data_IF_955603323203
#
_entry.id   IF_955603323203
#
_cell.length_a   1.000
_cell.length_b   1.000
_cell.length_c   1.000
_cell.angle_alpha   90.00
_cell.angle_beta   90.00
_cell.angle_gamma   90.00
#
_symmetry.space_group_name_H-M   'P 1'
#
loop_
_entity.id
_entity.type
_entity.pdbx_description
1 polymer ?
#
# COMPACT_ATOMS: atom_id res chain seq x y z
N UNK A 1 -0.44 -10.31 62.55
CA UNK A 1 -0.36 -11.69 63.26
C UNK A 1 -1.50 -12.34 62.35
N UNK A 2 -1.21 -13.56 62.08
CA UNK A 2 -1.73 -14.34 61.13
C UNK A 2 -3.09 -15.09 62.06
N UNK A 3 -3.84 -15.15 61.23
CA UNK A 3 -5.61 -15.25 61.89
C UNK A 3 -5.69 -16.41 61.55
N UNK A 4 -6.67 -16.50 62.28
CA UNK A 4 -6.82 -18.53 63.39
C UNK A 4 -7.02 -19.14 61.77
N UNK A 5 -7.65 -18.40 60.70
CA UNK A 5 -8.14 -19.27 60.22
C UNK A 5 -6.95 -19.68 58.91
N UNK A 6 -5.97 -18.72 58.03
CA UNK A 6 -4.90 -18.86 57.80
C UNK A 6 -3.58 -19.90 58.36
N UNK A 7 -3.50 -19.75 59.44
CA UNK A 7 -2.85 -20.97 60.37
C UNK A 7 -3.81 -22.56 60.11
N UNK A 8 -4.61 -22.85 59.97
CA UNK A 8 -5.05 -23.48 60.07
C UNK A 8 -5.18 -24.17 58.49
N UNK A 9 -4.92 -23.58 57.60
CA UNK A 9 -4.74 -23.52 55.96
C UNK A 9 -3.18 -24.17 55.92
N UNK A 10 -2.76 -23.40 56.55
CA UNK A 10 -0.90 -23.64 56.40
C UNK A 10 -0.71 -25.10 57.08
N UNK A 11 -1.02 -25.04 58.30
CA UNK A 11 -1.37 -26.52 59.23
C UNK A 11 -1.93 -27.86 58.08
N UNK A 12 -3.14 -27.11 57.04
CA UNK A 12 -3.56 -28.77 56.49
C UNK A 12 -2.91 -28.70 54.88
N UNK A 13 -2.06 -27.35 54.40
CA UNK A 13 -1.11 -27.27 53.58
C UNK A 13 0.22 -28.30 53.84
N UNK A 14 0.65 -28.44 54.98
CA UNK A 14 1.96 -28.65 55.64
C UNK A 14 1.27 -30.76 55.57
N UNK A 15 0.29 -30.87 55.28
CA UNK A 15 0.22 -32.30 55.50
C UNK A 15 0.31 -32.98 57.18
N UNK A 16 -0.08 -31.60 58.07
CA UNK A 16 -0.53 -32.58 59.39
C UNK A 16 -1.71 -31.86 60.08
N UNK A 17 -1.72 -32.85 61.08
CA UNK A 17 -3.44 -32.74 61.87
C UNK A 17 -3.67 -31.49 62.61
N UNK A 18 -4.72 -30.48 61.80
CA UNK A 18 -5.12 -29.48 62.61
C UNK A 18 -5.38 -29.03 64.18
N UNK A 19 -6.21 -30.63 64.42
CA UNK A 19 -6.16 -30.23 65.98
C UNK A 19 -4.79 -30.63 67.16
N UNK A 20 -4.25 -31.67 66.36
CA UNK A 20 -2.81 -31.54 67.27
C UNK A 20 -1.45 -31.05 67.41
N UNK A 21 -1.94 -30.21 66.16
CA UNK A 21 -0.56 -28.73 66.02
C UNK A 21 -1.34 -27.53 67.37
N UNK A 22 -2.74 -27.54 67.02
CA UNK A 22 -3.20 -26.61 68.24
C UNK A 22 -3.01 -26.75 69.87
N UNK A 23 -2.32 -27.77 70.06
CA UNK A 23 -2.22 -28.30 71.43
C UNK A 23 -0.93 -27.98 71.63
N UNK A 24 -0.22 -28.12 70.68
CA UNK A 24 1.28 -27.74 70.26
C UNK A 24 1.80 -26.58 70.68
N UNK A 25 3.22 -26.16 71.54
CA UNK A 25 3.37 -24.59 71.62
C UNK A 25 4.10 -23.80 70.47
N UNK A 26 3.76 -23.08 70.71
CA UNK A 26 3.86 -21.70 68.91
C UNK A 26 4.97 -22.00 68.36
N UNK A 27 6.25 -22.22 68.79
CA UNK A 27 7.37 -22.77 67.66
C UNK A 27 7.13 -23.75 66.79
N UNK A 28 6.62 -25.03 67.09
CA UNK A 28 6.02 -26.18 66.14
C UNK A 28 5.19 -25.39 65.78
N UNK A 29 3.93 -24.93 66.04
CA UNK A 29 3.00 -24.35 64.91
C UNK A 29 3.73 -23.15 63.59
N UNK A 30 4.70 -22.64 64.26
CA UNK A 30 5.45 -21.67 62.90
C UNK A 30 6.19 -22.47 61.72
N UNK A 31 6.98 -23.83 62.43
CA UNK A 31 7.55 -24.29 61.45
C UNK A 31 6.81 -25.06 60.83
N UNK A 32 5.39 -25.77 60.89
CA UNK A 32 4.43 -25.91 60.03
C UNK A 32 3.50 -25.49 58.95
N UNK A 33 3.94 -24.06 59.39
CA UNK A 33 3.03 -22.82 59.17
C UNK A 33 4.69 -22.69 57.44
N UNK A 34 5.41 -22.71 57.98
CA UNK A 34 6.53 -22.31 57.40
C UNK A 34 6.21 -23.37 56.08
N UNK A 35 6.53 -25.03 56.76
CA UNK A 35 6.27 -26.03 55.42
C UNK A 35 5.28 -25.84 54.51
N UNK A 36 4.03 -24.78 55.09
CA UNK A 36 3.11 -25.48 54.30
C UNK A 36 3.33 -24.09 53.13
N UNK A 37 3.90 -22.88 53.67
CA UNK A 37 4.54 -22.28 52.85
C UNK A 37 5.41 -22.38 51.67
N UNK A 38 5.98 -23.47 51.75
CA UNK A 38 6.94 -23.98 50.82
C UNK A 38 6.32 -24.88 49.54
N UNK A 39 4.85 -25.33 50.05
CA UNK A 39 4.31 -26.01 48.99
C UNK A 39 3.66 -25.14 48.01
N UNK A 40 3.52 -23.74 48.49
CA UNK A 40 2.63 -22.80 47.85
C UNK A 40 3.59 -22.17 46.63
N UNK A 41 5.03 -22.21 46.73
CA UNK A 41 5.57 -21.56 45.82
C UNK A 41 5.61 -22.51 44.50
N UNK A 42 5.80 -23.95 44.68
CA UNK A 42 5.95 -24.14 43.51
C UNK A 42 4.27 -24.68 42.39
N UNK A 43 3.10 -24.41 43.78
CA UNK A 43 1.81 -24.49 43.09
C UNK A 43 1.66 -22.94 42.43
N UNK A 44 2.13 -21.67 42.95
CA UNK A 44 2.20 -20.66 41.72
C UNK A 44 2.76 -20.79 41.27
N UNK A 45 3.71 -21.06 40.58
CA UNK A 45 4.90 -21.16 39.84
C UNK A 45 3.97 -21.84 38.77
N UNK A 46 3.68 -23.01 38.98
CA UNK A 46 2.68 -24.26 37.84
C UNK A 46 1.44 -23.64 37.45
N UNK A 47 1.03 -23.06 38.40
CA UNK A 47 -0.04 -21.89 37.50
C UNK A 47 0.15 -20.99 36.58
N UNK A 48 1.25 -20.49 37.04
CA UNK A 48 1.61 -19.00 35.89
C UNK A 48 1.91 -19.56 34.77
N UNK A 49 2.87 -20.41 34.96
CA UNK A 49 3.62 -21.32 33.63
C UNK A 49 2.24 -21.77 32.85
N UNK A 50 0.99 -22.48 33.45
CA UNK A 50 0.13 -23.47 32.67
C UNK A 50 -1.06 -22.78 32.37
N UNK A 51 -0.85 -21.48 32.86
CA UNK A 51 -1.70 -20.55 32.42
C UNK A 51 -1.24 -19.76 31.10
N UNK A 52 0.04 -19.49 31.11
CA UNK A 52 0.61 -18.63 30.02
C UNK A 52 1.04 -19.77 28.77
N UNK A 53 1.25 -21.01 29.21
CA UNK A 53 0.93 -21.61 27.88
C UNK A 53 -0.49 -22.44 27.22
N UNK A 54 -1.58 -21.70 28.15
CA UNK A 54 -2.74 -21.92 27.91
C UNK A 54 -3.11 -20.69 26.85
N UNK A 55 -2.96 -19.95 27.24
CA UNK A 55 -2.63 -18.16 26.95
C UNK A 55 -2.19 -18.32 25.09
N UNK A 56 -1.64 -19.26 24.87
CA UNK A 56 -1.04 -19.67 23.45
C UNK A 56 -1.72 -20.29 22.54
N UNK A 57 -2.77 -21.41 23.15
CA UNK A 57 -3.86 -22.17 22.79
C UNK A 57 -4.82 -21.53 22.71
N UNK A 58 -5.54 -21.06 23.04
CA UNK A 58 -6.78 -20.17 23.27
C UNK A 58 -6.91 -18.98 23.91
N UNK A 59 -8.16 -17.97 23.42
CA UNK A 59 -8.13 -16.62 24.21
C UNK A 59 -9.42 -16.73 25.01
N UNK A 60 -9.41 -17.79 25.60
CA UNK A 60 -10.83 -17.79 26.24
C UNK A 60 -10.58 -17.29 27.94
N UNK A 61 -10.10 -16.71 28.43
CA UNK A 61 -9.94 -16.47 30.11
C UNK A 61 -10.58 -17.48 31.05
N UNK A 62 -11.58 -17.78 30.65
CA UNK A 62 -12.55 -18.84 32.06
C UNK A 62 -12.52 -20.04 31.15
N UNK A 63 -11.68 -20.10 30.36
CA UNK A 63 -10.69 -21.89 29.95
C UNK A 63 -9.34 -21.81 30.78
N UNK A 64 -8.72 -20.79 30.39
CA UNK A 64 -7.23 -20.65 30.86
C UNK A 64 -7.43 -20.80 32.26
N UNK A 65 -8.08 -19.76 33.04
CA UNK A 65 -8.13 -19.90 34.14
C UNK A 65 -8.28 -20.89 35.27
N UNK A 66 -9.34 -21.65 35.11
CA UNK A 66 -10.37 -23.06 35.33
C UNK A 66 -9.33 -24.21 35.04
N UNK A 67 -8.58 -24.74 34.40
CA UNK A 67 -7.14 -25.66 33.57
C UNK A 67 -5.89 -25.68 34.55
N UNK A 68 -5.97 -24.19 34.14
CA UNK A 68 -4.46 -23.63 35.03
C UNK A 68 -4.80 -23.90 36.62
N UNK A 69 -6.21 -23.16 37.07
CA UNK A 69 -6.32 -23.92 38.78
C UNK A 69 -6.37 -25.30 39.23
N UNK A 70 -6.60 -25.97 38.37
CA UNK A 70 -6.59 -27.35 38.26
C UNK A 70 -5.32 -28.35 38.00
N UNK A 71 -5.06 -27.68 37.32
CA UNK A 71 -3.43 -28.46 37.34
C UNK A 71 -2.43 -27.96 38.17
N UNK A 72 -2.19 -26.15 38.72
CA UNK A 72 -1.80 -25.65 39.71
C UNK A 72 -2.15 -27.10 41.72
N UNK A 73 -4.18 -27.20 41.66
CA UNK A 73 -4.57 -28.08 42.72
C UNK A 73 -3.26 -29.58 42.32
N UNK A 74 -3.40 -30.46 41.10
CA UNK A 74 -2.96 -31.46 41.12
C UNK A 74 -0.94 -31.31 41.76
N UNK A 75 -0.57 -30.26 41.52
CA UNK A 75 0.91 -29.65 41.71
C UNK A 75 0.69 -30.11 43.18
N UNK A 76 -0.32 -29.09 43.97
CA UNK A 76 -0.12 -28.51 45.18
C UNK A 76 -0.48 -30.21 45.85
N UNK A 77 -1.44 -31.23 45.36
CA UNK A 77 -1.38 -31.81 46.05
C UNK A 77 -0.16 -33.42 45.77
N UNK A 78 0.29 -33.34 44.85
CA UNK A 78 1.50 -33.89 44.51
C UNK A 78 3.19 -33.63 46.12
N UNK A 79 2.87 -32.84 45.86
CA UNK A 79 3.82 -31.73 46.61
C UNK A 79 3.70 -32.08 48.10
N UNK A 80 1.87 -31.52 48.99
CA UNK A 80 1.68 -31.78 50.19
C UNK A 80 1.97 -33.63 50.40
N UNK A 81 1.20 -34.65 49.54
CA UNK A 81 2.04 -35.90 49.48
C UNK A 81 3.22 -36.01 49.97
N UNK A 82 4.43 -35.65 49.04
CA UNK A 82 5.42 -35.78 49.13
C UNK A 82 6.29 -35.19 50.47
N UNK A 83 5.49 -34.43 51.05
CA UNK A 83 5.91 -33.57 52.66
C UNK A 83 5.19 -34.46 53.78
N UNK A 84 3.68 -35.20 53.24
CA UNK A 84 3.40 -35.81 54.65
C UNK A 84 3.96 -36.99 54.69
N UNK A 85 4.29 -37.55 53.65
CA UNK A 85 5.09 -38.52 53.56
C UNK A 85 6.73 -38.91 54.33
N UNK A 86 7.05 -37.62 55.05
CA UNK A 86 8.21 -37.60 55.74
C UNK A 86 7.51 -38.41 57.34
N UNK A 87 8.75 -38.91 57.26
CA UNK A 87 8.55 -39.55 59.15
C UNK A 87 10.08 -39.51 59.60
N UNK A 88 9.83 -38.73 60.91
CA UNK A 88 10.88 -38.10 61.88
C UNK A 88 12.02 -39.71 62.09
N UNK A 89 11.10 -40.72 62.17
CA UNK A 89 11.37 -42.29 62.74
C UNK A 89 11.85 -43.08 61.72
N UNK A 90 12.24 -42.68 60.41
CA UNK A 90 12.77 -43.43 59.32
C UNK A 90 14.38 -43.32 58.97
N UNK A 91 15.24 -44.73 58.63
CA UNK A 91 16.22 -44.97 58.35
C UNK A 91 16.92 -43.63 57.57
N UNK A 92 18.46 -43.65 58.00
CA UNK A 92 18.71 -42.24 57.48
C UNK A 92 19.09 -42.80 55.11
N UNK A 93 18.99 -43.82 55.41
CA UNK A 93 18.94 -44.29 53.36
C UNK A 93 17.69 -44.05 53.12
N UNK A 94 16.37 -44.32 54.06
CA UNK A 94 15.17 -43.99 52.98
C UNK A 94 14.58 -42.78 53.04
N UNK A 95 15.01 -42.07 54.28
CA UNK A 95 15.20 -40.51 53.78
C UNK A 95 16.07 -40.07 53.04
N UNK A 96 17.29 -40.33 52.62
CA UNK A 96 18.15 -40.14 51.36
C UNK A 96 17.37 -40.22 50.42
N UNK A 97 16.52 -41.56 49.93
CA UNK A 97 15.67 -42.14 48.73
C UNK A 97 14.41 -41.14 48.79
N UNK A 98 13.54 -40.82 49.72
CA UNK A 98 12.97 -40.01 49.44
C UNK A 98 12.81 -38.64 49.13
N UNK A 99 14.51 -38.01 49.74
CA UNK A 99 14.84 -36.57 48.78
C UNK A 99 15.33 -37.25 47.78
N UNK A 100 15.43 -37.87 47.00
CA UNK A 100 16.33 -37.97 45.67
C UNK A 100 15.42 -38.07 44.74
N UNK A 101 13.86 -38.62 45.76
CA UNK A 101 12.87 -38.63 44.58
C UNK A 101 12.55 -37.40 44.50
N UNK A 102 12.10 -36.54 45.63
CA UNK A 102 11.41 -35.07 45.23
C UNK A 102 12.73 -34.36 44.37
N UNK A 103 13.88 -34.56 44.09
CA UNK A 103 15.06 -33.55 44.01
C UNK A 103 14.36 -33.89 42.27
N UNK A 104 14.40 -35.29 41.81
CA UNK A 104 14.34 -36.14 40.40
C UNK A 104 13.01 -35.07 39.72
N UNK A 105 11.67 -35.48 40.91
CA UNK A 105 10.49 -34.94 40.39
C UNK A 105 11.16 -33.14 40.23
N UNK A 106 11.45 -32.62 40.80
CA UNK A 106 11.16 -31.12 41.13
C UNK A 106 12.26 -30.79 39.70
N UNK A 107 13.50 -31.39 39.57
CA UNK A 107 13.80 -31.26 38.36
C UNK A 107 13.11 -31.47 37.10
N UNK A 108 12.23 -32.34 37.00
CA UNK A 108 11.50 -32.78 35.66
C UNK A 108 10.61 -31.32 35.60
N UNK A 109 10.11 -31.56 36.68
CA UNK A 109 9.01 -30.84 36.84
C UNK A 109 9.53 -28.83 36.19
N UNK A 110 11.03 -28.27 36.81
CA UNK A 110 11.17 -27.54 36.93
C UNK A 110 11.91 -27.29 35.35
N UNK A 111 12.40 -28.54 34.47
CA UNK A 111 12.62 -28.37 33.09
C UNK A 111 10.89 -27.68 32.41
N UNK A 112 10.10 -28.51 32.28
CA UNK A 112 8.68 -28.33 31.75
C UNK A 112 8.29 -27.36 32.12
N UNK A 113 8.41 -26.74 33.18
CA UNK A 113 7.93 -25.21 33.52
C UNK A 113 8.40 -24.41 33.06
N UNK A 114 9.76 -23.99 33.52
CA UNK A 114 11.12 -23.16 32.88
C UNK A 114 10.91 -22.53 31.47
N UNK A 115 10.26 -23.93 30.51
CA UNK A 115 10.09 -23.53 28.93
C UNK A 115 9.05 -22.34 28.88
N UNK A 116 8.05 -22.49 29.15
CA UNK A 116 6.79 -21.61 28.98
C UNK A 116 7.28 -19.93 29.79
N UNK A 117 8.12 -20.17 31.41
CA UNK A 117 8.08 -19.09 31.94
C UNK A 117 9.42 -18.49 30.97
N UNK A 118 10.33 -18.71 30.71
CA UNK A 118 11.18 -18.37 29.39
C UNK A 118 10.38 -17.57 28.24
N UNK A 119 9.72 -17.98 27.60
CA UNK A 119 8.81 -17.49 26.25
C UNK A 119 8.32 -16.40 27.26
N UNK A 120 7.38 -16.33 28.07
CA UNK A 120 6.55 -15.59 28.51
C UNK A 120 7.80 -13.98 28.80
N UNK A 121 8.81 -14.35 29.67
CA UNK A 121 9.74 -13.34 30.19
C UNK A 121 10.31 -12.74 28.97
N UNK A 122 10.51 -13.68 28.15
CA UNK A 122 11.56 -12.73 26.45
C UNK A 122 10.22 -12.44 25.36
N UNK A 123 8.93 -12.53 25.52
CA UNK A 123 8.08 -12.45 24.71
C UNK A 123 8.35 -11.13 23.63
N UNK A 124 8.70 -10.11 24.07
CA UNK A 124 8.79 -9.28 23.76
C UNK A 124 10.40 -8.53 23.10
N UNK A 125 11.24 -9.27 24.10
CA UNK A 125 12.75 -9.67 23.35
C UNK A 125 12.61 -10.27 21.67
N UNK A 126 11.62 -11.07 22.15
CA UNK A 126 11.44 -12.54 20.83
C UNK A 126 10.62 -11.90 19.18
N UNK A 127 9.76 -11.03 20.02
CA UNK A 127 8.68 -10.14 19.09
C UNK A 127 9.75 -9.39 18.62
N UNK A 128 10.46 -8.55 18.86
CA UNK A 128 11.42 -7.57 18.35
C UNK A 128 12.27 -7.95 17.40
N UNK A 129 13.07 -9.06 17.65
CA UNK A 129 14.02 -9.70 16.78
C UNK A 129 13.44 -10.18 15.54
N UNK A 130 12.10 -10.61 15.89
CA UNK A 130 11.13 -11.41 14.77
C UNK A 130 10.99 -10.03 13.88
N UNK A 131 10.28 -9.41 14.30
CA UNK A 131 10.15 -7.91 13.27
C UNK A 131 11.44 -7.57 12.39
N UNK A 132 12.36 -7.13 13.12
CA UNK A 132 13.78 -7.43 12.63
C UNK A 132 13.89 -8.26 11.51
N UNK A 133 14.23 -9.37 11.32
CA UNK A 133 14.37 -10.09 10.93
C UNK A 133 13.35 -10.26 9.77
N UNK A 134 12.15 -9.95 9.81
CA UNK A 134 10.90 -9.52 8.74
C UNK A 134 11.25 -8.13 7.91
N UNK A 135 11.75 -7.48 8.84
CA UNK A 135 11.89 -6.26 7.34
C UNK A 135 12.97 -6.58 7.12
N UNK A 136 14.54 -7.00 7.16
CA UNK A 136 15.91 -7.48 6.50
C UNK A 136 14.71 -8.20 5.66
N UNK A 137 14.44 -9.41 5.46
CA UNK A 137 13.42 -10.55 4.97
C UNK A 137 13.05 -9.52 3.54
N UNK A 138 12.06 -8.65 3.71
CA UNK A 138 11.25 -7.82 2.82
C UNK A 138 11.67 -7.22 2.17
N UNK A 139 13.10 -6.21 2.81
CA UNK A 139 14.26 -5.47 2.12
C UNK A 139 14.92 -6.66 0.78
N UNK A 140 15.39 -7.36 0.96
CA UNK A 140 16.14 -8.40 0.38
C UNK A 140 14.85 -9.44 -0.63
N UNK A 141 13.86 -9.13 0.13
CA UNK A 141 12.95 -9.50 -1.29
C UNK A 141 12.30 -8.18 -2.00
N UNK A 142 12.45 -7.00 -2.17
CA UNK A 142 12.07 -5.83 -2.54
C UNK A 142 13.26 -5.69 -3.55
N UNK A 143 14.28 -6.29 -3.00
CA UNK A 143 15.81 -5.92 -3.93
C UNK A 143 15.84 -7.19 -4.73
N UNK A 144 14.99 -7.88 -4.90
CA UNK A 144 15.11 -9.14 -6.15
C UNK A 144 13.97 -8.56 -7.06
N UNK A 145 13.23 -8.22 -6.60
CA UNK A 145 11.94 -7.42 -7.41
C UNK A 145 12.64 -6.34 -8.56
N UNK A 146 13.39 -5.35 -7.68
CA UNK A 146 13.66 -4.45 -8.60
C UNK A 146 14.34 -4.68 -9.27
N UNK A 147 15.45 -5.74 -9.41
CA UNK A 147 16.30 -6.21 -10.18
C UNK A 147 15.53 -6.79 -11.33
N UNK A 148 14.29 -7.53 -10.84
CA UNK A 148 13.45 -8.13 -11.87
C UNK A 148 12.91 -7.20 -13.03
N UNK A 149 12.21 -6.33 -12.08
CA UNK A 149 11.46 -5.01 -12.88
C UNK A 149 12.36 -4.10 -13.91
N UNK A 150 13.64 -4.06 -13.92
CA UNK A 150 14.96 -3.45 -14.28
C UNK A 150 15.08 -4.48 -15.22
N UNK A 151 15.00 -5.44 -15.30
CA UNK A 151 15.53 -6.79 -16.33
C UNK A 151 13.81 -6.72 -17.59
N UNK A 152 12.86 -6.50 -16.83
CA UNK A 152 11.59 -6.50 -17.56
C UNK A 152 11.38 -5.06 -18.31
N UNK A 153 11.68 -3.69 -17.94
CA UNK A 153 11.72 -2.79 -18.40
C UNK A 153 12.92 -2.89 -19.68
N UNK A 154 13.83 -3.61 -19.60
CA UNK A 154 15.16 -3.45 -20.44
C UNK A 154 14.42 -4.23 -21.72
N UNK A 155 13.58 -5.29 -21.08
CA UNK A 155 13.01 -6.08 -22.72
C UNK A 155 11.55 -5.39 -22.87
N UNK A 156 11.04 -4.31 -22.20
CA UNK A 156 10.15 -3.41 -22.80
C UNK A 156 10.69 -2.50 -23.91
N UNK A 157 12.03 -1.73 -23.77
CA UNK A 157 12.52 -0.85 -24.31
C UNK A 157 13.16 -1.98 -25.36
N UNK A 158 13.50 -2.88 -25.80
CA UNK A 158 14.14 -3.20 -26.51
C UNK A 158 13.34 -3.88 -27.19
N UNK A 159 11.74 -4.20 -26.89
CA UNK A 159 10.86 -4.62 -27.81
C UNK A 159 10.20 -3.65 -28.57
N UNK A 160 10.39 -2.17 -27.54
CA UNK A 160 9.68 -1.27 -28.63
C UNK A 160 10.79 -0.73 -29.43
N UNK A 161 11.94 -0.91 -29.34
CA UNK A 161 13.11 -0.13 -29.79
C UNK A 161 13.00 -1.07 -31.75
N UNK A 162 12.55 -2.94 -31.41
CA UNK A 162 11.84 -3.73 -32.62
C UNK A 162 10.72 -2.98 -33.08
N UNK A 163 9.70 -3.05 -31.96
CA UNK A 163 9.01 -2.21 -32.95
C UNK A 163 9.13 -1.36 -33.80
N UNK A 164 9.76 -0.38 -33.07
CA UNK A 164 10.10 1.07 -33.90
C UNK A 164 10.83 0.97 -35.52
N UNK A 165 12.15 0.20 -35.49
CA UNK A 165 12.18 -0.60 -36.79
C UNK A 165 11.32 -0.98 -37.71
N UNK A 166 10.63 -2.11 -36.86
CA UNK A 166 9.80 -2.81 -37.89
C UNK A 166 8.87 -1.68 -38.24
N UNK A 167 8.52 -0.53 -37.75
CA UNK A 167 7.29 0.49 -37.98
C UNK A 167 8.05 1.35 -39.28
N UNK A 168 9.86 1.61 -39.00
CA UNK A 168 10.60 2.51 -39.95
C UNK A 168 10.71 1.66 -41.38
N UNK A 169 10.94 0.15 -41.01
CA UNK A 169 10.95 -0.57 -42.78
C UNK A 169 9.32 -0.40 -43.16
N UNK A 170 7.91 -0.87 -42.73
CA UNK A 170 7.15 -0.71 -42.74
C UNK A 170 6.66 0.55 -43.63
N UNK A 171 6.81 1.58 -43.13
CA UNK A 171 7.09 2.91 -43.58
C UNK A 171 7.50 3.29 -45.19
N UNK A 172 8.98 2.50 -44.82
CA UNK A 172 10.03 2.45 -46.28
C UNK A 172 9.23 1.37 -46.95
N UNK A 173 8.33 1.11 -47.14
CA UNK A 173 7.93 -0.06 -47.92
C UNK A 173 6.88 0.75 -49.12
N UNK A 174 6.48 1.73 -48.04
CA UNK A 174 5.35 2.62 -48.76
C UNK A 174 6.11 3.49 -49.66
N UNK A 175 6.96 4.21 -49.06
CA UNK A 175 8.14 5.14 -49.67
C UNK A 175 8.44 4.62 -51.08
N UNK A 176 8.03 4.90 -52.24
CA UNK A 176 8.74 4.27 -53.01
C UNK A 176 10.02 5.09 -53.18
N UNK A 177 11.41 5.04 -52.43
CA UNK A 177 12.72 4.70 -52.33
C UNK A 177 13.48 5.11 -53.43
N UNK A 178 12.51 4.15 -54.32
CA UNK A 178 13.26 3.99 -56.17
C UNK A 178 12.87 5.30 -57.13
N UNK A 179 12.22 6.08 -56.69
CA UNK A 179 10.85 6.90 -57.66
C UNK A 179 11.86 8.67 -57.54
N UNK A 180 12.34 8.82 -56.36
CA UNK A 180 12.47 10.37 -56.15
C UNK A 180 13.36 10.40 -55.23
N UNK A 181 14.56 10.66 -55.79
CA UNK A 181 16.00 11.09 -55.46
C UNK A 181 16.10 12.69 -55.44
N UNK A 182 15.19 13.64 -54.44
CA UNK A 182 15.46 14.98 -54.50
C UNK A 182 15.17 15.45 -52.81
N UNK A 183 15.91 16.02 -52.44
CA UNK A 183 15.42 16.69 -51.07
C UNK A 183 14.62 17.67 -50.69
N UNK A 184 13.85 18.13 -49.90
CA UNK A 184 13.88 18.87 -49.15
C UNK A 184 12.91 18.88 -47.89
N UNK A 185 13.25 19.18 -46.72
CA UNK A 185 12.67 19.92 -45.82
C UNK A 185 11.81 19.25 -45.03
N UNK A 186 12.61 19.77 -43.52
CA UNK A 186 11.68 19.06 -42.09
C UNK A 186 10.56 19.82 -41.70
N UNK A 187 9.90 21.04 -42.35
CA UNK A 187 8.86 21.72 -42.19
C UNK A 187 7.30 21.27 -42.64
N UNK A 188 7.60 20.12 -43.18
CA UNK A 188 6.34 19.67 -44.24
C UNK A 188 5.31 18.87 -43.35
N UNK A 189 4.63 19.83 -43.20
CA UNK A 189 2.52 19.51 -43.16
C UNK A 189 2.42 18.13 -42.85
N UNK A 190 1.89 17.62 -41.82
CA UNK A 190 0.56 16.02 -41.61
C UNK A 190 0.19 16.31 -43.04
N UNK A 191 0.46 14.84 -43.91
CA UNK A 191 -0.02 14.66 -45.08
C UNK A 191 -1.38 15.23 -45.12
N UNK A 192 -1.79 16.12 -45.85
CA UNK A 192 -3.08 16.13 -45.89
C UNK A 192 -3.45 17.90 -45.85
N UNK A 193 -2.75 18.11 -45.07
CA UNK A 193 -3.62 19.80 -44.92
C UNK A 193 -2.65 20.99 -45.34
N UNK A 194 -3.16 21.89 -45.94
CA UNK A 194 -2.37 23.25 -45.73
C UNK A 194 -2.11 23.82 -44.83
N UNK A 195 -0.84 24.87 -45.19
CA UNK A 195 -0.20 25.73 -44.08
C UNK A 195 -1.36 26.63 -43.36
N UNK A 196 -1.92 26.73 -43.87
CA UNK A 196 -3.20 27.96 -43.19
C UNK A 196 -4.50 26.81 -42.31
N UNK A 197 -4.58 26.07 -42.78
CA UNK A 197 -5.70 24.92 -42.48
C UNK A 197 -5.23 24.80 -40.89
N UNK A 198 -4.08 24.18 -40.93
CA UNK A 198 -2.49 23.70 -39.84
C UNK A 198 -2.76 25.25 -38.79
N UNK A 199 -2.67 26.13 -38.87
CA UNK A 199 -2.95 27.20 -37.92
C UNK A 199 -4.10 27.96 -37.44
N UNK A 200 -5.33 27.64 -38.67
CA UNK A 200 -6.82 27.30 -37.87
C UNK A 200 -6.95 26.52 -36.66
N UNK A 201 -6.41 25.19 -37.45
CA UNK A 201 -7.03 23.80 -36.22
C UNK A 201 -6.06 24.07 -34.92
N UNK A 202 -4.69 24.62 -34.99
CA UNK A 202 -4.24 24.66 -33.69
C UNK A 202 -4.68 26.37 -32.81
N UNK A 203 -5.18 27.27 -33.45
CA UNK A 203 -6.21 28.15 -32.81
C UNK A 203 -7.18 27.79 -32.33
N UNK A 204 -7.97 27.00 -33.09
CA UNK A 204 -9.34 26.43 -32.58
C UNK A 204 -9.21 25.34 -31.21
N UNK A 205 -8.20 24.39 -31.58
CA UNK A 205 -7.54 23.41 -30.34
C UNK A 205 -7.13 24.12 -29.46
N UNK A 206 -6.35 25.74 -28.97
CA UNK A 206 -6.10 26.30 -28.16
C UNK A 206 -7.06 27.31 -27.41
N UNK A 207 -7.96 27.82 -28.16
CA UNK A 207 -9.12 28.38 -27.87
C UNK A 207 -10.19 27.28 -26.53
N UNK A 208 -10.32 26.00 -27.13
CA UNK A 208 -11.29 24.98 -26.64
C UNK A 208 -10.38 24.45 -25.43
N UNK A 209 -9.45 24.61 -25.41
CA UNK A 209 -8.17 24.04 -24.02
C UNK A 209 -7.82 24.84 -23.37
N UNK A 210 -7.69 26.53 -23.39
CA UNK A 210 -7.49 27.70 -22.77
C UNK A 210 -7.95 27.41 -21.47
N UNK A 211 -9.54 27.05 -21.32
CA UNK A 211 -10.04 27.15 -19.64
C UNK A 211 -9.59 25.85 -19.25
N UNK A 212 -9.65 25.11 -19.47
CA UNK A 212 -8.90 23.85 -18.42
C UNK A 212 -7.23 24.15 -18.49
N UNK A 213 -6.54 24.76 -19.40
CA UNK A 213 -5.02 24.48 -19.09
C UNK A 213 -4.50 25.73 -17.85
N UNK A 214 -5.42 26.62 -18.43
CA UNK A 214 -5.32 27.37 -17.23
C UNK A 214 -6.24 27.10 -15.60
N UNK A 215 -6.62 26.19 -15.53
CA UNK A 215 -6.86 25.88 -14.28
C UNK A 215 -6.13 24.76 -13.85
N UNK A 216 -5.76 23.82 -15.15
CA UNK A 216 -4.37 23.25 -14.84
C UNK A 216 -3.01 23.76 -13.87
N UNK A 217 -2.61 24.75 -14.37
CA UNK A 217 -1.48 25.60 -13.98
C UNK A 217 -1.65 26.41 -12.59
N UNK A 218 -3.21 26.75 -12.55
CA UNK A 218 -3.56 27.21 -11.16
C UNK A 218 -3.68 25.92 -9.72
N UNK A 219 -3.85 25.02 -10.52
CA UNK A 219 -3.63 23.68 -9.64
C UNK A 219 -2.56 23.01 -9.61
N UNK A 220 -1.59 23.31 -10.65
CA UNK A 220 -0.01 23.11 -10.63
C UNK A 220 0.44 24.28 -9.30
N UNK A 221 0.33 25.35 -9.51
CA UNK A 221 0.67 26.13 -8.48
C UNK A 221 0.25 26.10 -6.74
N UNK A 222 -1.15 25.80 -7.00
CA UNK A 222 -1.67 25.41 -5.21
C UNK A 222 -1.13 23.62 -4.86
N UNK A 223 -0.77 23.48 -5.81
CA UNK A 223 0.05 21.44 -5.05
C UNK A 223 1.75 21.70 -5.40
N UNK A 224 2.27 23.16 -5.88
CA UNK A 224 3.58 23.20 -5.51
C UNK A 224 3.84 23.94 -4.34
N UNK A 225 2.94 24.73 -3.71
CA UNK A 225 3.14 25.52 -2.22
C UNK A 225 2.48 24.61 -1.29
N UNK A 226 1.70 23.80 -1.47
CA UNK A 226 0.89 22.84 -0.36
C UNK A 226 1.84 21.55 -0.31
N UNK A 227 2.60 20.90 -0.98
CA UNK A 227 3.54 19.65 -1.03
C UNK A 227 4.36 20.18 -0.19
N UNK A 228 5.20 20.56 -0.13
CA UNK A 228 6.16 21.22 1.04
C UNK A 228 5.54 21.64 2.70
N UNK A 229 4.61 22.40 2.67
CA UNK A 229 3.87 22.27 3.88
C UNK A 229 3.52 20.78 4.59
N UNK A 230 2.58 20.18 3.85
CA UNK A 230 2.64 18.88 3.82
C UNK A 230 3.43 18.14 4.29
N UNK A 231 4.33 18.31 3.52
CA UNK A 231 5.81 17.06 4.08
C UNK A 231 6.62 17.63 5.51
N UNK A 232 6.83 18.78 5.39
CA UNK A 232 6.99 19.60 7.03
C UNK A 232 6.27 19.02 7.85
N UNK A 233 5.09 18.79 7.96
CA UNK A 233 3.67 18.28 8.73
C UNK A 233 4.09 16.97 9.08
N UNK A 234 4.29 16.40 8.45
CA UNK A 234 4.03 14.69 8.55
C UNK A 234 5.80 14.33 9.13
N UNK A 235 6.53 15.55 8.85
CA UNK A 235 8.32 15.09 9.39
C UNK A 235 7.64 15.81 11.16
N UNK A 236 7.09 16.71 10.88
CA UNK A 236 6.79 16.87 12.79
C UNK A 236 5.97 16.08 13.52
N UNK A 237 4.91 15.11 12.61
CA UNK A 237 4.30 14.13 13.08
C UNK A 237 4.83 12.80 13.25
N UNK A 238 5.80 12.89 12.50
CA UNK A 238 6.83 11.77 12.77
C UNK A 238 7.89 11.79 13.94
N UNK A 239 8.17 13.16 14.01
CA UNK A 239 8.64 13.54 15.53
C UNK A 239 8.27 13.53 16.62
N UNK A 240 7.00 14.05 16.88
CA UNK A 240 6.46 13.90 17.81
C UNK A 240 6.09 12.70 18.19
N UNK A 241 5.49 11.78 17.07
CA UNK A 241 4.90 10.29 17.48
C UNK A 241 6.17 9.46 18.20
N UNK A 242 7.34 9.71 17.84
CA UNK A 242 8.53 9.05 18.38
C UNK A 242 8.94 9.73 19.88
N UNK A 243 8.59 10.85 19.99
CA UNK A 243 8.97 11.38 21.83
C UNK A 243 8.00 11.07 22.08
N UNK A 244 6.79 10.55 21.65
CA UNK A 244 5.74 10.16 22.42
C UNK A 244 5.60 8.57 23.04
N UNK A 245 6.34 8.14 22.14
CA UNK A 245 6.85 6.73 22.06
C UNK A 245 7.36 6.19 23.10
N UNK A 246 8.26 7.08 23.32
CA UNK A 246 9.88 6.81 23.98
C UNK A 246 9.56 7.55 25.56
N UNK A 247 8.54 8.66 25.78
CA UNK A 247 7.90 9.15 26.80
C UNK A 247 6.87 7.35 27.57
N UNK A 248 6.11 6.82 26.65
CA UNK A 248 5.38 5.64 26.76
C UNK A 248 6.01 4.84 27.17
N UNK A 249 7.17 4.34 26.57
CA UNK A 249 8.07 3.44 27.23
C UNK A 249 9.21 3.15 27.85
N UNK A 250 9.11 4.55 29.14
CA UNK A 250 9.41 4.83 29.69
C UNK A 250 10.99 5.76 29.54
N UNK A 251 11.86 5.81 28.51
CA UNK A 251 13.08 6.15 28.27
C UNK A 251 13.49 7.10 29.20
N UNK A 252 12.67 8.38 29.05
CA UNK A 252 13.10 9.75 29.80
C UNK A 252 12.24 9.69 31.35
N UNK A 253 10.96 9.57 31.46
CA UNK A 253 10.41 9.20 32.60
C UNK A 253 11.11 8.37 33.92
N UNK A 254 11.37 7.37 33.07
CA UNK A 254 11.69 5.74 34.16
C UNK A 254 10.46 5.49 34.52
N UNK A 255 9.48 5.38 34.33
CA UNK A 255 8.06 4.64 34.40
C UNK A 255 7.23 4.99 32.95
N UNK A 256 6.88 3.78 32.93
CA UNK A 256 6.15 3.29 31.69
C UNK A 256 4.77 3.09 31.93
N UNK A 257 4.17 4.33 30.86
CA UNK A 257 2.54 4.56 30.53
C UNK A 257 2.62 6.30 30.20
N UNK A 258 1.20 6.77 30.53
CA UNK A 258 1.11 7.55 30.09
C UNK A 258 1.28 9.30 31.49
N UNK A 259 1.98 9.28 31.31
CA UNK A 259 2.56 10.14 32.57
C UNK A 259 2.33 11.80 31.67
N UNK A 260 2.17 12.64 32.89
CA UNK A 260 1.55 13.75 32.34
C UNK A 260 2.45 14.88 31.11
N UNK A 261 3.36 14.52 30.99
CA UNK A 261 4.33 14.96 29.76
C UNK A 261 3.63 14.45 28.60
N UNK A 262 3.17 12.71 28.62
CA UNK A 262 3.12 12.30 27.29
C UNK A 262 1.44 12.70 27.08
N UNK A 263 0.72 13.06 27.82
CA UNK A 263 -0.60 13.17 27.69
C UNK A 263 -0.84 14.63 26.75
N UNK A 264 0.57 16.05 27.90
CA UNK A 264 0.66 16.87 27.07
C UNK A 264 1.13 17.03 25.78
N UNK A 265 2.16 15.56 25.23
CA UNK A 265 2.11 15.52 23.93
C UNK A 265 1.29 15.54 23.15
N UNK A 266 -0.06 14.13 23.11
CA UNK A 266 -0.71 13.51 22.58
C UNK A 266 -2.12 15.04 22.66
N UNK A 267 -2.38 15.64 23.28
CA UNK A 267 -3.08 16.62 22.92
C UNK A 267 -2.74 18.10 22.38
N UNK A 268 -1.34 18.93 22.75
CA UNK A 268 -1.30 19.94 22.36
C UNK A 268 -0.23 19.68 21.11
N UNK A 269 0.73 18.54 20.76
CA UNK A 269 1.83 18.26 19.80
C UNK A 269 0.74 17.23 18.44
N UNK A 270 0.12 16.16 19.20
CA UNK A 270 -0.07 14.88 17.76
C UNK A 270 -1.54 15.33 17.80
N UNK A 271 -2.62 15.75 18.28
CA UNK A 271 -4.03 15.88 17.97
C UNK A 271 -4.26 16.56 16.96
N UNK A 272 -3.61 18.13 16.85
CA UNK A 272 -3.72 19.00 16.08
C UNK A 272 -2.94 18.85 14.73
N UNK A 273 -1.73 18.27 14.64
CA UNK A 273 -0.93 17.79 13.28
C UNK A 273 -1.67 16.75 13.05
N UNK A 274 -2.73 15.97 13.45
CA UNK A 274 -3.32 14.89 13.01
C UNK A 274 -4.28 15.61 11.97
N UNK A 275 -5.37 16.43 12.78
CA UNK A 275 -6.10 17.09 11.92
C UNK A 275 -5.53 17.73 11.02
N UNK A 276 -4.75 18.89 11.08
CA UNK A 276 -4.04 19.57 9.92
C UNK A 276 -3.55 18.95 8.95
N UNK A 277 -2.78 17.44 9.37
CA UNK A 277 -2.44 16.52 8.10
C UNK A 277 -3.32 15.83 7.14
N UNK A 278 -4.56 15.71 8.10
CA UNK A 278 -5.91 15.09 7.34
C UNK A 278 -6.43 15.97 6.47
N UNK A 279 -6.63 16.93 7.25
CA UNK A 279 -7.17 18.25 6.56
C UNK A 279 -6.08 18.71 4.66
N UNK A 280 -4.99 19.00 5.06
CA UNK A 280 -4.40 19.35 3.89
C UNK A 280 -4.19 18.02 3.26
N UNK A 281 -3.79 16.61 3.70
CA UNK A 281 -4.39 15.45 2.87
C UNK A 281 -5.31 15.31 1.91
N UNK A 282 -6.22 15.47 2.49
CA UNK A 282 -7.51 15.41 2.09
C UNK A 282 -7.61 16.67 0.94
N UNK A 283 -7.17 18.04 0.76
CA UNK A 283 -6.86 18.97 0.06
C UNK A 283 -5.98 18.54 -1.35
N UNK A 284 -4.99 17.95 -1.11
CA UNK A 284 -3.72 17.38 -2.24
C UNK A 284 -4.94 16.35 -3.04
N UNK A 285 -5.15 15.58 -1.87
CA UNK A 285 -6.11 14.46 -2.89
C UNK A 285 -7.30 15.01 -3.73
N UNK A 286 -8.31 15.87 -3.04
CA UNK A 286 -8.98 16.82 -3.70
C UNK A 286 -8.37 17.09 -5.11
N UNK A 287 -7.29 18.03 -4.78
CA UNK A 287 -6.57 18.84 -6.21
C UNK A 287 -6.10 17.70 -7.11
N UNK A 288 -5.49 16.21 -7.16
CA UNK A 288 -5.16 15.64 -7.69
C UNK A 288 -6.30 14.82 -8.64
N UNK A 289 -7.49 14.71 -8.14
CA UNK A 289 -8.84 14.42 -8.80
C UNK A 289 -9.09 15.11 -9.87
N UNK A 290 -9.11 16.32 -9.28
CA UNK A 290 -9.32 17.66 -9.89
C UNK A 290 -8.60 17.78 -11.13
N UNK A 291 -7.17 17.80 -11.00
CA UNK A 291 -6.32 18.05 -11.82
C UNK A 291 -6.31 16.31 -13.44
N UNK A 292 -6.64 15.49 -12.68
CA UNK A 292 -6.89 14.14 -13.51
C UNK A 292 -8.50 14.42 -14.01
N UNK A 293 -9.45 15.10 -13.67
CA UNK A 293 -10.38 15.31 -14.26
C UNK A 293 -10.17 16.38 -15.35
N UNK A 294 -9.58 17.30 -15.44
CA UNK A 294 -8.83 18.44 -16.33
C UNK A 294 -8.85 18.12 -17.55
N UNK A 295 -7.56 17.43 -17.34
CA UNK A 295 -6.48 16.25 -18.15
C UNK A 295 -7.71 15.65 -18.95
N UNK A 296 -8.76 15.15 -18.14
CA UNK A 296 -9.66 13.97 -19.34
C UNK A 296 -10.92 15.10 -20.18
N UNK A 297 -10.42 16.61 -19.32
CA UNK A 297 -11.46 17.52 -20.09
C UNK A 297 -10.89 18.21 -21.60
N UNK A 298 -9.35 18.59 -20.92
CA UNK A 298 -8.65 18.52 -21.92
C UNK A 298 -8.76 18.16 -23.37
N UNK A 299 -8.55 16.26 -23.67
CA UNK A 299 -8.47 15.52 -24.32
C UNK A 299 -9.66 15.75 -25.18
N UNK A 300 -10.90 15.48 -24.39
CA UNK A 300 -12.06 15.67 -25.36
C UNK A 300 -12.47 16.67 -25.97
N UNK A 301 -12.09 18.27 -25.12
CA UNK A 301 -12.30 19.44 -25.71
C UNK A 301 -11.11 19.46 -27.00
N UNK A 302 -9.69 18.68 -27.01
CA UNK A 302 -9.20 18.72 -28.19
C UNK A 302 -9.88 17.68 -29.33
N UNK A 303 -10.22 16.73 -29.08
CA UNK A 303 -10.58 15.42 -29.92
C UNK A 303 -12.30 15.97 -30.63
N UNK A 304 -13.14 17.13 -29.68
CA UNK A 304 -14.15 17.90 -29.97
C UNK A 304 -13.75 18.64 -31.40
N UNK A 305 -12.80 19.67 -31.06
CA UNK A 305 -12.53 21.18 -31.97
C UNK A 305 -12.01 20.22 -33.22
N UNK A 306 -11.36 19.21 -33.01
CA UNK A 306 -10.57 18.76 -34.85
C UNK A 306 -11.96 17.71 -35.49
N UNK A 307 -12.86 16.66 -34.27
CA UNK A 307 -13.61 16.66 -35.10
C UNK A 307 -14.98 17.80 -35.54
N UNK A 308 -14.47 18.72 -35.21
CA UNK A 308 -15.32 20.04 -35.91
C UNK A 308 -14.93 20.10 -36.99
N UNK A 309 -13.52 20.57 -37.03
CA UNK A 309 -12.70 20.71 -37.95
C UNK A 309 -12.53 20.04 -38.65
N UNK A 310 -13.01 18.62 -38.92
CA UNK A 310 -12.94 17.86 -40.19
C UNK A 310 -14.00 17.54 -40.79
N UNK A 311 -15.27 17.82 -40.23
CA UNK A 311 -16.08 18.58 -40.63
C UNK A 311 -16.33 19.78 -41.57
N UNK A 312 -15.72 20.75 -41.20
CA UNK A 312 -15.48 21.88 -42.07
C UNK A 312 -14.67 21.43 -42.87
N UNK A 313 -13.93 20.84 -43.07
CA UNK A 313 -12.37 20.39 -44.09
C UNK A 313 -13.73 19.60 -45.47
N UNK A 314 -14.79 18.39 -44.43
CA UNK A 314 -15.31 17.91 -45.84
C UNK A 314 -16.58 18.81 -46.28
N UNK A 315 -16.89 19.85 -45.49
CA UNK A 315 -17.80 20.77 -46.63
C UNK A 315 -17.31 21.41 -47.45
N UNK A 316 -16.32 21.67 -47.18
CA UNK A 316 -15.12 22.92 -48.06
C UNK A 316 -14.80 21.63 -49.49
N UNK A 317 -14.33 20.61 -49.37
CA UNK A 317 -13.97 19.66 -49.85
C UNK A 317 -15.14 19.39 -50.97
N UNK A 318 -16.48 18.97 -50.52
CA UNK A 318 -17.73 18.70 -50.92
C UNK A 318 -17.84 20.22 -51.82
N UNK A 319 -18.08 21.94 -51.31
CA UNK A 319 -18.05 22.72 -52.20
C UNK A 319 -17.15 22.88 -53.37
N UNK A 320 -15.96 22.20 -53.27
CA UNK A 320 -14.80 22.56 -54.26
C UNK A 320 -14.98 21.44 -55.27
N UNK A 321 -15.84 20.66 -54.96
CA UNK A 321 -16.14 19.40 -56.02
C UNK A 321 -17.35 19.76 -57.05
N UNK A 322 -18.34 20.42 -55.83
CA UNK A 322 -19.69 20.80 -56.88
C UNK A 322 -19.00 22.06 -57.72
N UNK A 323 -18.01 23.13 -57.26
CA UNK A 323 -17.66 24.34 -58.19
C UNK A 323 -16.68 23.35 -59.41
N UNK A 324 -15.78 22.80 -59.29
CA UNK A 324 -15.18 22.08 -60.23
C UNK A 324 -16.01 21.38 -61.51
N UNK A 325 -16.91 20.74 -60.98
CA UNK A 325 -18.34 20.05 -61.64
C UNK A 325 -18.64 21.35 -62.31
N UNK A 326 -18.91 22.13 -61.93
CA UNK A 326 -19.97 23.68 -62.35
C UNK A 326 -18.54 23.78 -63.73
N UNK A 327 -17.55 24.11 -63.36
CA UNK A 327 -16.59 24.81 -64.11
C UNK A 327 -16.58 23.38 -65.36
N UNK A 328 -16.46 21.94 -65.19
CA UNK A 328 -16.44 21.37 -65.79
C UNK A 328 -17.14 21.34 -66.98
N UNK A 329 -18.78 21.65 -66.24
CA UNK A 329 -19.94 21.49 -67.47
C UNK A 329 -19.62 23.05 -68.32
N UNK A 330 -19.34 24.34 -67.57
CA UNK A 330 -19.24 25.35 -68.39
C UNK A 330 -18.13 25.03 -69.55
N UNK A 331 -17.31 24.36 -69.65
CA UNK A 331 -16.16 24.32 -70.16
C UNK A 331 -16.61 23.30 -71.42
N UNK A 332 -17.55 22.19 -71.13
CA UNK A 332 -18.03 21.48 -72.35
C UNK A 332 -19.22 22.51 -73.15
N UNK A 333 -19.45 23.11 -72.23
CA UNK A 333 -20.57 23.93 -73.24
C UNK A 333 -19.88 25.05 -74.24
N UNK A 334 -18.91 25.37 -73.47
CA UNK A 334 -18.44 26.06 -74.80
C UNK A 334 -17.37 25.31 -75.48
N UNK A 335 -17.17 24.47 -75.29
CA UNK A 335 -16.34 23.66 -76.76
C UNK A 335 -17.61 23.30 -77.42
N UNK A 336 -18.94 22.85 -77.20
CA UNK A 336 -19.91 22.83 -77.93
C UNK A 336 -20.40 23.97 -78.46
N UNK A 337 -20.35 24.76 -77.68
CA UNK A 337 -20.83 26.21 -78.81
C UNK A 337 -19.48 26.82 -79.98
N UNK A 338 -18.65 26.24 -79.55
CA UNK A 338 -17.31 26.48 -80.40
C UNK A 338 -17.15 25.60 -81.60
N UNK A 339 -17.41 24.49 -81.45
CA UNK A 339 -17.88 23.31 -82.44
C UNK A 339 -19.01 23.73 -83.66
N UNK A 340 -19.89 24.02 -82.58
CA UNK A 340 -21.32 24.38 -83.35
C UNK A 340 -20.96 26.37 -84.46
N UNK A 341 -20.27 26.98 -83.62
CA UNK A 341 -19.89 28.01 -84.71
C UNK A 341 -18.72 27.75 -85.44
N UNK A 342 -17.74 26.70 -85.59
CA UNK A 342 -16.86 26.66 -86.45
C UNK A 342 -17.33 25.49 -87.35
N UNK A 343 -18.61 24.62 -87.27
CA UNK A 343 -19.29 24.24 -88.43
C UNK A 343 -20.45 24.76 -89.07
N UNK A 344 -20.67 25.70 -88.23
CA UNK A 344 -21.75 27.27 -89.06
C UNK A 344 -20.50 27.85 -90.27
N UNK A 345 -19.91 28.16 -89.58
CA UNK A 345 -19.04 28.88 -90.63
C UNK A 345 -17.67 28.28 -91.82
N UNK A 346 -17.78 26.93 -91.57
CA UNK A 346 -17.14 25.92 -92.51
C UNK A 346 -18.53 25.87 -93.39
N UNK A 347 -19.31 25.70 -93.66
CA UNK A 347 -20.94 25.28 -93.99
C UNK A 347 -21.03 27.02 -94.47
N UNK A 348 -20.98 27.98 -94.25
CA UNK A 348 -21.27 29.46 -95.32
C UNK A 348 -19.99 29.47 -96.18
N UNK A 349 -19.02 28.65 -96.00
CA UNK A 349 -17.49 28.96 -96.84
C UNK A 349 -18.08 27.55 -97.56
N UNK A 350 -18.56 26.24 -97.44
CA UNK A 350 -18.83 25.85 -98.34
C UNK A 350 -20.11 26.03 -99.63
N UNK A 351 -20.93 26.99 -98.73
CA UNK A 351 -21.91 27.55 -99.71
C UNK A 351 -21.65 28.83 -100.57
N UNK A 352 -20.86 29.66 -99.84
CA UNK A 352 -19.77 30.74 -100.79
C UNK A 352 -19.20 29.83 -102.15
N UNK A 353 -18.54 29.19 -102.28
CA UNK A 353 -17.52 28.10 -102.77
C UNK A 353 -18.67 27.84 -103.89
N UNK A 354 -19.80 26.96 -103.30
CA UNK A 354 -20.71 26.61 -104.48
C UNK A 354 -21.75 27.58 -105.12
N UNK A 355 -21.78 28.79 -104.75
CA UNK A 355 -22.38 29.49 -105.50
C UNK A 355 -21.59 30.40 -106.24
N UNK A 356 -20.04 30.51 -105.88
CA UNK A 356 -18.63 30.66 -107.08
C UNK A 356 -18.55 30.05 -108.31
N UNK A 357 -18.98 28.33 -108.21
CA UNK A 357 -18.74 27.28 -108.92
C UNK A 357 -19.77 27.13 -109.50
N UNK A 358 -21.59 27.72 -109.23
CA UNK A 358 -22.88 27.80 -110.20
C UNK A 358 -22.70 29.07 -110.86
N UNK A 359 -21.63 30.27 -110.61
CA UNK A 359 -21.74 31.28 -111.29
C UNK A 359 -20.96 31.35 -112.83
N UNK A 360 -20.35 30.14 -113.02
CA UNK A 360 -19.79 29.82 -113.98
C UNK A 360 -19.96 28.94 -115.19
#
# INVERSE_FOLDING_TARGET
MITTTLKRAFFWLSGAGTETLEQCPNWEQRKYVAFGCTVLVPCAFAFIACAYALSTLTANNWVIFSVAAVWAFIILTIDRALLASYRPFMSPIRKLGQFALRFVVAILMGITIAHPLVLLLFRDTISSVIESERAALIETTRDKFDVSKEKVRSNITQLEESIAEQRLKWNESFQAKFIIQEKEDADSAIPGLTADQQKELKAATEEATKPFTDRLTAIEAQSTELTPQYTKLQTELGFWQAEFERELNGQRSGLSGEGPRARSIRSDQLEPRREESKRMGGLLEHLTAEKKALETQVRAAESGAIAAFEVKLKEIELANKAEADRVADLKRKVENDQAASFTTQQNDLRQTIKQQIDTR
#
